data_IF_152499249608
#
_entry.id   IF_152499249608
#
_cell.length_a   1.000
_cell.length_b   1.000
_cell.length_c   1.000
_cell.angle_alpha   90.00
_cell.angle_beta   90.00
_cell.angle_gamma   90.00
#
_symmetry.space_group_name_H-M   'P 1'
#
loop_
_entity.id
_entity.type
_entity.pdbx_description
1 polymer ?
#
# COMPACT_ATOMS: atom_id res chain seq x y z
N UNK A 1 8.15 -14.57 21.53
CA UNK A 1 9.22 -13.61 20.71
C UNK A 1 8.67 -12.23 20.91
N UNK A 2 8.27 -11.30 22.23
CA UNK A 2 8.04 -9.95 21.83
C UNK A 2 8.91 -9.26 22.80
N UNK A 3 9.15 -8.07 21.75
CA UNK A 3 10.73 -7.36 22.19
C UNK A 3 9.96 -6.14 23.40
N UNK A 4 10.52 -6.15 24.48
CA UNK A 4 10.20 -5.12 25.18
C UNK A 4 11.61 -3.77 24.96
N UNK A 5 11.06 -2.43 24.93
CA UNK A 5 11.46 -1.42 24.73
C UNK A 5 11.94 -0.18 26.21
N UNK A 6 13.03 0.21 26.54
CA UNK A 6 12.95 0.82 27.67
C UNK A 6 13.95 1.97 27.31
N UNK A 7 13.59 3.42 27.61
CA UNK A 7 14.35 4.57 26.96
C UNK A 7 15.10 5.05 28.19
N UNK A 8 16.54 5.01 28.08
CA UNK A 8 17.48 5.78 28.76
C UNK A 8 17.24 7.18 29.09
N UNK A 9 17.11 7.48 30.36
CA UNK A 9 16.35 8.58 31.03
C UNK A 9 18.12 9.34 31.85
N UNK A 10 18.78 10.02 31.33
CA UNK A 10 20.62 10.01 32.36
C UNK A 10 20.66 9.47 32.11
N UNK A 11 21.20 7.85 31.22
CA UNK A 11 21.49 7.10 31.27
C UNK A 11 21.31 6.03 32.65
N UNK A 12 19.81 6.07 32.63
CA UNK A 12 19.52 5.10 33.35
C UNK A 12 17.83 4.43 32.93
N UNK A 13 17.98 2.85 32.54
CA UNK A 13 16.68 2.67 31.81
C UNK A 13 15.33 3.06 32.74
N UNK A 14 14.09 3.43 31.66
CA UNK A 14 12.69 3.71 32.31
C UNK A 14 12.42 2.49 32.56
N UNK A 15 11.10 2.15 32.18
CA UNK A 15 10.19 1.06 32.59
C UNK A 15 9.97 0.27 31.28
N UNK A 16 10.15 -0.68 31.40
CA UNK A 16 9.93 -1.51 29.68
C UNK A 16 8.44 -1.24 29.50
N UNK A 17 8.17 -0.84 28.34
CA UNK A 17 6.98 -0.90 27.51
C UNK A 17 7.17 -1.71 26.64
N UNK A 18 6.59 -2.71 26.65
CA UNK A 18 5.89 -4.09 25.78
C UNK A 18 5.30 -3.40 24.70
N UNK A 19 6.07 -3.91 23.10
CA UNK A 19 5.88 -3.55 22.11
C UNK A 19 4.80 -4.21 21.22
N UNK A 20 3.71 -3.69 21.43
CA UNK A 20 2.12 -4.95 20.91
C UNK A 20 2.04 -4.81 19.79
N UNK A 21 2.85 -3.76 18.72
CA UNK A 21 1.99 -3.73 17.09
C UNK A 21 3.01 -2.89 16.81
N UNK A 22 3.56 -3.55 15.22
CA UNK A 22 4.79 -2.89 14.86
C UNK A 22 6.41 -4.03 15.10
N UNK A 23 6.91 -3.73 13.91
CA UNK A 23 8.03 -4.54 14.06
C UNK A 23 9.32 -3.46 14.37
N UNK A 24 10.19 -4.18 15.06
CA UNK A 24 11.23 -3.30 15.67
C UNK A 24 12.04 -2.61 14.21
N UNK A 25 12.59 -1.24 14.48
CA UNK A 25 13.58 -1.22 13.11
C UNK A 25 15.06 -1.92 13.79
N UNK A 26 15.32 -2.55 12.35
CA UNK A 26 16.62 -3.17 12.12
C UNK A 26 16.27 -4.72 12.51
N UNK A 27 14.67 -5.57 12.69
CA UNK A 27 13.96 -6.62 12.94
C UNK A 27 14.57 -7.21 11.33
N UNK A 28 15.28 -8.03 10.88
CA UNK A 28 15.87 -8.98 10.26
C UNK A 28 14.60 -9.31 9.21
N UNK A 29 13.56 -9.92 10.16
CA UNK A 29 12.06 -10.05 9.25
C UNK A 29 10.92 -9.24 8.56
N UNK A 30 11.67 -7.91 8.99
CA UNK A 30 11.20 -6.59 8.53
C UNK A 30 10.46 -6.39 6.57
N UNK A 31 11.95 -6.97 6.28
CA UNK A 31 12.03 -6.74 4.54
C UNK A 31 11.03 -7.81 4.18
N UNK A 32 11.12 -9.23 4.63
CA UNK A 32 10.45 -10.27 4.05
C UNK A 32 8.63 -9.96 5.00
N UNK A 33 8.40 -9.61 5.85
CA UNK A 33 6.90 -9.18 6.38
C UNK A 33 6.39 -8.27 5.25
N UNK A 34 7.32 -7.23 4.69
CA UNK A 34 6.70 -5.85 3.79
C UNK A 34 6.52 -6.46 2.19
N UNK A 35 7.40 -7.80 1.50
CA UNK A 35 7.50 -8.08 0.62
C UNK A 35 5.92 -8.87 0.74
N UNK A 36 5.77 -9.75 1.56
CA UNK A 36 4.20 -10.21 1.81
C UNK A 36 3.32 -9.88 1.94
N UNK A 37 3.85 -8.33 2.49
CA UNK A 37 2.39 -7.75 2.05
C UNK A 37 1.81 -6.89 1.23
N UNK A 38 3.14 -6.40 0.63
CA UNK A 38 3.12 -6.01 -1.07
C UNK A 38 2.58 -6.84 -2.10
N UNK A 39 3.50 -8.21 -2.09
CA UNK A 39 2.49 -9.21 -2.78
C UNK A 39 0.95 -9.43 -2.49
N UNK A 40 0.44 -9.29 -1.40
CA UNK A 40 -1.20 -9.53 -0.99
C UNK A 40 -2.21 -8.38 -1.63
N UNK A 41 -1.10 -7.18 -1.98
CA UNK A 41 -2.34 -6.09 -2.46
C UNK A 41 -1.73 -6.12 -3.74
N UNK A 42 -1.01 -7.03 -4.41
CA UNK A 42 -0.94 -7.49 -6.01
C UNK A 42 -1.72 -8.38 -6.62
N UNK A 43 -1.60 -9.24 -5.39
CA UNK A 43 -2.52 -10.58 -5.49
C UNK A 43 -4.15 -9.98 -5.83
N UNK A 44 -4.34 -9.42 -4.81
CA UNK A 44 -5.77 -8.43 -4.69
C UNK A 44 -6.31 -7.77 -5.72
N UNK A 45 -5.63 -7.25 -6.34
CA UNK A 45 -5.32 -5.88 -7.73
C UNK A 45 -5.40 -7.11 -8.91
N UNK A 46 -4.93 -7.70 -8.93
CA UNK A 46 -4.83 -8.71 -9.90
C UNK A 46 -6.38 -9.68 -10.11
N UNK A 47 -6.75 -9.89 -8.87
CA UNK A 47 -8.20 -10.45 -8.59
C UNK A 47 -8.83 -9.85 -9.39
N UNK A 48 -9.11 -7.85 -9.16
CA UNK A 48 -9.94 -7.30 -9.27
C UNK A 48 -9.52 -6.68 -10.81
N UNK A 49 -8.88 -7.31 -11.51
CA UNK A 49 -8.72 -7.50 -13.28
C UNK A 49 -9.60 -8.36 -13.78
N UNK A 50 -9.22 -9.97 -13.03
CA UNK A 50 -9.50 -10.77 -13.89
C UNK A 50 -11.09 -11.02 -13.08
N UNK A 51 -11.25 -10.13 -12.55
CA UNK A 51 -13.08 -10.22 -12.75
C UNK A 51 -13.80 -8.94 -13.40
N UNK A 52 -13.02 -8.46 -13.90
CA UNK A 52 -13.45 -6.98 -14.40
C UNK A 52 -14.16 -5.98 -13.45
N UNK A 53 -13.88 -6.12 -12.01
CA UNK A 53 -14.02 -5.06 -11.18
C UNK A 53 -13.58 -4.12 -11.38
N UNK A 54 -12.07 -3.79 -11.72
CA UNK A 54 -11.13 -2.76 -11.74
C UNK A 54 -11.01 -2.72 -13.21
N UNK A 55 -10.66 -1.60 -13.70
CA UNK A 55 -9.90 -1.53 -15.26
C UNK A 55 -8.78 -0.45 -15.17
N UNK A 56 -7.57 -1.21 -15.36
CA UNK A 56 -5.83 -0.43 -15.51
C UNK A 56 -6.00 0.21 -16.85
N UNK A 57 -5.20 1.51 -16.05
CA UNK A 57 -4.26 2.00 -17.67
C UNK A 57 -3.62 0.69 -18.88
N UNK A 58 -4.28 1.10 -20.21
CA UNK A 58 -3.87 0.42 -21.69
C UNK A 58 -3.09 1.78 -22.25
N UNK A 59 -1.91 0.95 -22.52
CA UNK A 59 -0.94 1.86 -22.90
C UNK A 59 -0.95 1.92 -24.58
N UNK A 60 -2.02 0.85 -25.21
CA UNK A 60 -2.53 0.59 -26.42
C UNK A 60 -1.73 -1.01 -26.77
N UNK A 61 -2.16 -1.24 -28.34
CA UNK A 61 -1.43 -2.57 -28.79
C UNK A 61 -1.98 -3.93 -27.76
N UNK A 62 -1.27 -5.35 -27.84
CA UNK A 62 -1.66 -6.45 -27.01
C UNK A 62 -1.26 -6.43 -25.54
N UNK A 63 -0.71 -5.30 -25.03
CA UNK A 63 0.08 -5.17 -23.82
C UNK A 63 -1.17 -5.47 -23.09
N UNK A 64 -0.59 -5.50 -21.67
CA UNK A 64 -1.67 -6.08 -20.51
C UNK A 64 -2.00 -4.84 -19.76
N UNK A 65 -2.63 -4.70 -19.47
CA UNK A 65 -3.19 -3.10 -18.53
C UNK A 65 -2.46 -3.22 -17.38
N UNK A 66 -1.76 -2.12 -17.00
CA UNK A 66 -1.33 -1.25 -16.08
C UNK A 66 -1.68 -0.77 -14.52
N UNK A 67 -2.19 -2.04 -13.69
CA UNK A 67 -2.94 -1.46 -12.49
C UNK A 67 -2.35 -0.71 -10.95
N UNK A 68 -1.15 -1.79 -10.71
CA UNK A 68 -0.68 -1.36 -9.93
C UNK A 68 1.38 -1.25 -10.09
N UNK A 69 1.82 -0.19 -9.09
CA UNK A 69 3.43 0.12 -9.46
C UNK A 69 3.88 0.12 -8.07
N UNK A 70 4.35 -0.89 -7.49
CA UNK A 70 5.22 -0.71 -6.21
C UNK A 70 7.11 -0.76 -6.36
N UNK A 71 6.83 0.31 -4.95
CA UNK A 71 8.48 0.48 -5.09
C UNK A 71 8.88 0.88 -3.30
N UNK A 72 9.93 0.50 -2.62
CA UNK A 72 9.69 0.44 -1.25
C UNK A 72 8.66 1.56 -0.47
N UNK A 73 9.12 2.53 -0.91
CA UNK A 73 8.12 3.27 0.25
C UNK A 73 7.07 3.83 -0.30
N UNK A 74 6.99 3.67 -1.76
CA UNK A 74 5.53 4.05 -1.99
C UNK A 74 4.52 3.26 -3.33
N UNK A 75 3.42 3.06 -3.08
CA UNK A 75 2.54 2.47 -4.31
C UNK A 75 1.61 3.22 -4.96
N UNK A 76 1.83 2.86 -6.32
CA UNK A 76 0.95 3.64 -6.91
C UNK A 76 -0.25 2.73 -7.85
N UNK A 77 -1.25 2.86 -7.58
CA UNK A 77 -2.51 2.39 -8.13
C UNK A 77 -3.39 3.47 -9.18
N UNK A 78 -3.19 2.37 -10.63
CA UNK A 78 -3.48 3.08 -11.66
C UNK A 78 -5.11 2.44 -12.63
N UNK A 79 -5.84 3.41 -13.02
CA UNK A 79 -6.95 2.94 -13.24
C UNK A 79 -7.53 3.96 -14.26
N UNK A 80 -8.71 3.65 -14.85
CA UNK A 80 -9.49 4.56 -15.52
C UNK A 80 -10.40 5.72 -14.32
N UNK A 81 -10.46 7.04 -14.59
CA UNK A 81 -11.41 8.10 -13.85
C UNK A 81 -12.80 7.26 -14.22
N UNK A 82 -12.69 6.31 -13.34
CA UNK A 82 -14.81 6.13 -13.24
C UNK A 82 -14.77 6.07 -11.86
N UNK A 83 -16.07 5.85 -11.17
CA UNK A 83 -16.32 5.08 -10.04
C UNK A 83 -16.46 4.00 -9.96
N UNK A 84 -16.68 3.33 -10.80
CA UNK A 84 -16.67 1.85 -10.45
C UNK A 84 -15.36 1.45 -10.14
N UNK A 85 -14.17 1.85 -10.26
CA UNK A 85 -12.54 1.96 -10.08
C UNK A 85 -12.56 2.33 -8.63
N UNK A 86 -13.46 3.58 -8.35
CA UNK A 86 -12.99 4.39 -7.46
C UNK A 86 -13.46 3.31 -5.80
N UNK A 87 -14.76 2.65 -6.20
CA UNK A 87 -15.37 1.90 -5.37
C UNK A 87 -14.56 0.42 -5.12
N UNK A 88 -14.38 0.09 -6.38
CA UNK A 88 -13.85 -1.48 -6.03
C UNK A 88 -12.16 -0.99 -5.67
N UNK A 89 -11.48 -0.08 -5.76
CA UNK A 89 -10.19 0.35 -5.19
C UNK A 89 -10.39 0.44 -3.54
N UNK A 90 -11.38 1.18 -2.84
CA UNK A 90 -11.67 1.39 -1.61
C UNK A 90 -12.02 0.19 -0.67
N UNK A 91 -12.88 -0.77 -2.24
CA UNK A 91 -13.03 -2.28 -1.12
C UNK A 91 -11.45 -3.16 -1.18
N UNK A 92 -10.95 -3.04 -2.55
CA UNK A 92 -9.42 -3.69 -2.32
C UNK A 92 -8.69 -2.84 -1.02
N UNK A 93 -8.52 -1.61 -0.80
CA UNK A 93 -7.95 -0.85 0.25
C UNK A 93 -8.43 -1.50 1.87
N UNK A 94 -9.62 -1.19 1.59
CA UNK A 94 -10.56 -1.74 3.31
C UNK A 94 -9.87 -3.33 3.78
N UNK A 95 -10.48 -4.32 2.51
CA UNK A 95 -9.41 -5.45 2.92
C UNK A 95 -8.16 -5.52 3.21
N UNK A 96 -7.27 -4.98 2.23
CA UNK A 96 -5.94 -4.99 2.56
C UNK A 96 -5.34 -4.54 4.13
N UNK A 97 -6.22 -3.15 4.45
CA UNK A 97 -6.01 -3.00 6.08
C UNK A 97 -6.73 -3.49 6.72
N UNK A 98 -7.94 -4.48 6.73
CA UNK A 98 -8.32 -5.31 8.01
C UNK A 98 -7.08 -6.61 7.60
N UNK A 99 -6.84 -7.09 6.71
CA UNK A 99 -5.56 -8.01 6.88
C UNK A 99 -4.07 -7.90 7.12
N UNK A 100 -4.01 -6.84 6.96
CA UNK A 100 -2.32 -6.56 7.16
C UNK A 100 -1.92 -5.41 8.57
N UNK A 101 -3.28 -5.07 9.15
CA UNK A 101 -3.24 -4.06 9.98
C UNK A 101 -2.74 -3.15 9.90
N UNK A 102 -2.32 -2.33 8.76
CA UNK A 102 -1.92 -1.52 8.20
C UNK A 102 -2.94 -0.90 8.02
N UNK A 103 -3.34 0.84 8.66
CA UNK A 103 -3.77 2.13 8.54
C UNK A 103 -3.01 2.74 7.05
N UNK A 104 -4.18 2.77 6.57
CA UNK A 104 -4.10 3.69 4.75
C UNK A 104 -4.07 4.95 5.26
N UNK A 105 -3.23 5.92 4.75
CA UNK A 105 -3.43 7.15 5.09
C UNK A 105 -4.00 7.73 3.87
N UNK A 106 -5.50 7.95 3.97
CA UNK A 106 -6.11 8.58 3.38
C UNK A 106 -5.67 10.26 2.55
N UNK A 107 -4.79 10.72 3.32
CA UNK A 107 -4.58 12.19 2.88
C UNK A 107 -3.51 12.12 1.87
N UNK A 108 -2.98 11.06 1.27
CA UNK A 108 -2.44 10.80 -0.08
C UNK A 108 -2.98 10.66 -1.13
N UNK A 109 -4.38 10.13 -1.08
CA UNK A 109 -5.29 9.53 -1.83
C UNK A 109 -5.67 11.49 -2.93
N UNK A 110 -4.50 11.92 -3.48
CA UNK A 110 -4.67 13.55 -4.83
C UNK A 110 -5.86 12.68 -5.17
N UNK A 111 -7.38 13.26 -5.48
CA UNK A 111 -8.03 13.28 -6.51
C UNK A 111 -7.35 14.13 -7.60
N UNK A 112 -7.04 13.90 -8.86
CA UNK A 112 -6.51 14.50 -9.93
C UNK A 112 -7.79 15.05 -10.68
N UNK A 113 -8.34 15.88 -11.06
CA UNK A 113 -9.38 16.39 -11.94
C UNK A 113 -8.56 16.17 -13.00
N UNK A 114 -9.16 15.74 -14.47
CA UNK A 114 -8.63 16.00 -15.69
C UNK A 114 -8.77 17.28 -16.39
N UNK A 115 -7.48 17.87 -16.39
CA UNK A 115 -7.56 18.71 -17.52
C UNK A 115 -6.68 18.07 -18.79
N UNK A 116 -7.08 18.16 -19.82
CA UNK A 116 -6.29 17.46 -20.98
C UNK A 116 -5.22 17.91 -21.25
N UNK A 117 -4.25 17.48 -22.19
CA UNK A 117 -3.11 16.70 -22.17
C UNK A 117 -2.22 17.38 -22.28
N UNK A 118 -0.58 16.72 -22.02
CA UNK A 118 0.82 17.37 -22.66
C UNK A 118 1.40 17.81 -21.49
N UNK A 119 2.19 17.15 -20.62
CA UNK A 119 3.53 17.45 -20.27
C UNK A 119 3.29 17.97 -18.92
N UNK A 120 3.76 16.80 -17.80
CA UNK A 120 4.96 16.88 -17.19
C UNK A 120 4.94 15.72 -16.28
N UNK A 121 6.05 14.88 -16.68
CA UNK A 121 6.92 14.07 -15.84
C UNK A 121 7.33 14.83 -14.82
N UNK A 122 7.26 13.99 -13.50
CA UNK A 122 8.02 13.94 -12.43
C UNK A 122 7.07 13.41 -11.20
#
# INVERSE_FOLDING_TARGET
MWGSLSALVNGSPTAEVTIGRGLMQGDPLAPSLFLIAAEGLRLLMTRALDMNLFTGLHLGGESPPISLLQFADDTLIIGEANMQNLWCLKAILRCFELISRMKINERLTRKRKKTHPLLQLL
#
